data_IF_349533091712
#
_entry.id   IF_349533091712
#
_cell.length_a   1.000
_cell.length_b   1.000
_cell.length_c   1.000
_cell.angle_alpha   90.00
_cell.angle_beta   90.00
_cell.angle_gamma   90.00
#
_symmetry.space_group_name_H-M   'P 1'
#
loop_
_entity.id
_entity.type
_entity.pdbx_description
1 polymer ?
#
# COMPACT_ATOMS: atom_id res chain seq x y z
N UNK A 1 -31.11 122.64 -31.15
CA UNK A 1 -30.87 122.21 -32.47
C UNK A 1 -30.35 121.32 -33.10
N UNK A 2 -30.60 120.02 -33.33
CA UNK A 2 -31.87 119.74 -34.09
C UNK A 2 -32.21 118.27 -33.99
N UNK A 3 -33.43 117.68 -34.22
CA UNK A 3 -33.85 116.26 -33.75
C UNK A 3 -33.56 115.72 -35.03
N UNK A 4 -33.26 114.52 -35.02
CA UNK A 4 -33.46 113.67 -36.45
C UNK A 4 -33.93 112.52 -35.66
N UNK A 5 -35.27 112.18 -35.90
CA UNK A 5 -36.19 110.62 -35.30
C UNK A 5 -35.86 110.08 -36.69
N UNK A 6 -35.25 108.86 -36.73
CA UNK A 6 -35.81 107.34 -37.66
C UNK A 6 -36.47 106.72 -37.10
N UNK A 7 -37.54 106.36 -37.76
CA UNK A 7 -38.30 105.59 -37.56
C UNK A 7 -38.23 104.23 -38.54
N UNK A 8 -37.96 103.14 -38.09
CA UNK A 8 -37.66 102.16 -38.97
C UNK A 8 -38.09 100.88 -38.31
N UNK A 9 -39.43 100.54 -37.55
CA UNK A 9 -40.14 99.19 -37.99
C UNK A 9 -39.43 98.68 -38.50
N UNK A 10 -39.31 97.09 -38.55
CA UNK A 10 -38.64 95.74 -39.11
C UNK A 10 -37.04 95.35 -39.45
N UNK A 11 -36.94 94.78 -38.55
CA UNK A 11 -35.79 93.39 -38.49
C UNK A 11 -36.18 92.42 -38.14
N UNK A 12 -36.89 91.82 -38.53
CA UNK A 12 -36.63 90.17 -38.95
C UNK A 12 -36.90 89.23 -38.21
N UNK A 13 -38.25 88.85 -38.40
CA UNK A 13 -39.08 87.22 -38.36
C UNK A 13 -37.68 86.32 -38.63
N UNK A 14 -36.91 86.23 -37.59
CA UNK A 14 -35.90 84.97 -37.92
C UNK A 14 -36.76 83.62 -38.67
N UNK A 15 -36.58 83.83 -40.36
CA UNK A 15 -37.63 82.57 -41.12
C UNK A 15 -36.87 81.56 -40.71
N UNK A 16 -36.02 80.64 -39.88
CA UNK A 16 -35.65 79.18 -39.48
C UNK A 16 -35.82 78.72 -40.99
N UNK A 17 -34.93 78.15 -41.61
CA UNK A 17 -35.38 77.37 -42.84
C UNK A 17 -35.74 75.90 -42.21
N UNK A 18 -37.08 75.39 -42.49
CA UNK A 18 -37.79 74.39 -41.94
C UNK A 18 -37.01 73.22 -42.65
N UNK A 19 -36.58 73.18 -43.80
CA UNK A 19 -35.82 72.58 -44.47
C UNK A 19 -34.45 72.04 -43.99
N UNK A 20 -34.14 72.55 -43.06
CA UNK A 20 -32.36 72.63 -42.79
C UNK A 20 -32.62 71.55 -41.26
N UNK A 21 -33.52 72.16 -40.40
CA UNK A 21 -33.86 71.57 -38.97
C UNK A 21 -34.49 70.05 -39.12
N UNK A 22 -35.37 69.82 -40.57
CA UNK A 22 -35.90 68.90 -40.48
C UNK A 22 -34.41 67.34 -40.76
N UNK A 23 -33.43 68.25 -41.64
CA UNK A 23 -32.84 67.37 -42.14
C UNK A 23 -31.47 67.45 -41.07
N UNK A 24 -30.96 67.91 -40.21
CA UNK A 24 -30.56 68.07 -39.14
C UNK A 24 -30.92 67.15 -37.93
N UNK A 25 -32.20 67.08 -37.61
CA UNK A 25 -33.21 66.14 -37.18
C UNK A 25 -33.13 64.86 -37.36
N UNK A 26 -33.31 64.39 -38.80
CA UNK A 26 -33.04 63.52 -39.32
C UNK A 26 -31.93 62.40 -38.73
N UNK A 27 -30.66 63.09 -39.10
CA UNK A 27 -29.61 63.01 -38.86
C UNK A 27 -29.03 62.32 -37.59
N UNK A 28 -29.66 63.47 -36.55
CA UNK A 28 -29.50 63.47 -35.06
C UNK A 28 -29.90 61.74 -34.89
N UNK A 29 -31.44 61.99 -35.14
CA UNK A 29 -31.98 60.67 -34.68
C UNK A 29 -31.37 59.15 -35.05
N UNK A 30 -30.69 59.36 -36.59
CA UNK A 30 -30.02 58.50 -37.11
C UNK A 30 -28.67 57.69 -36.39
N UNK A 31 -27.97 58.91 -35.98
CA UNK A 31 -26.80 59.04 -35.07
C UNK A 31 -27.24 58.11 -33.65
N UNK A 32 -28.14 58.73 -33.40
CA UNK A 32 -28.47 58.19 -31.66
C UNK A 32 -29.40 56.51 -32.04
N UNK A 33 -29.82 56.37 -32.98
CA UNK A 33 -30.25 54.81 -33.38
C UNK A 33 -28.85 54.15 -33.70
N UNK A 34 -28.42 54.22 -34.59
CA UNK A 34 -27.17 53.66 -34.44
C UNK A 34 -26.12 53.62 -33.73
N UNK A 35 -26.02 54.49 -32.57
CA UNK A 35 -25.21 54.31 -31.52
C UNK A 35 -26.45 52.88 -30.03
N UNK A 36 -27.53 52.97 -30.60
CA UNK A 36 -28.51 52.57 -29.64
C UNK A 36 -27.96 51.09 -29.93
N UNK A 37 -28.35 50.97 -31.26
CA UNK A 37 -27.63 49.22 -31.77
C UNK A 37 -26.38 49.13 -31.67
N UNK A 38 -25.10 50.05 -31.58
CA UNK A 38 -23.96 49.65 -30.98
C UNK A 38 -23.88 48.88 -29.44
N UNK A 39 -24.52 49.84 -28.73
CA UNK A 39 -24.30 49.26 -26.98
C UNK A 39 -25.55 48.14 -27.20
N UNK A 40 -26.47 47.75 -27.62
CA UNK A 40 -27.53 46.80 -27.67
C UNK A 40 -26.16 45.18 -28.35
N UNK A 41 -25.59 45.58 -29.27
CA UNK A 41 -24.79 44.79 -29.98
C UNK A 41 -23.34 44.11 -29.06
N UNK A 42 -22.99 45.18 -28.65
CA UNK A 42 -22.23 45.15 -27.38
C UNK A 42 -22.33 44.86 -26.48
N UNK A 43 -23.66 44.96 -25.67
CA UNK A 43 -24.64 44.11 -24.42
C UNK A 43 -24.74 42.55 -24.90
N UNK A 44 -25.05 42.35 -25.98
CA UNK A 44 -25.33 41.13 -26.57
C UNK A 44 -24.53 39.85 -26.56
N UNK A 45 -22.77 40.74 -27.43
CA UNK A 45 -21.58 39.84 -27.57
C UNK A 45 -21.42 39.78 -26.26
N UNK A 46 -21.09 40.60 -25.13
CA UNK A 46 -20.79 40.30 -24.06
C UNK A 46 -21.64 39.11 -23.02
N UNK A 47 -22.82 39.28 -22.94
CA UNK A 47 -23.68 38.09 -22.12
C UNK A 47 -23.14 36.86 -23.15
N UNK A 48 -23.25 36.79 -24.18
CA UNK A 48 -23.01 35.43 -24.69
C UNK A 48 -21.30 35.29 -24.29
N UNK A 49 -20.46 35.97 -24.30
CA UNK A 49 -18.88 35.87 -24.01
C UNK A 49 -18.76 35.43 -22.43
N UNK A 50 -19.87 36.19 -21.66
CA UNK A 50 -19.87 35.33 -20.44
C UNK A 50 -20.06 34.19 -19.91
N UNK A 51 -21.59 33.79 -20.79
CA UNK A 51 -22.24 32.65 -20.79
C UNK A 51 -21.14 31.78 -20.87
N UNK A 52 -20.52 31.89 -22.69
CA UNK A 52 -19.86 30.73 -23.32
C UNK A 52 -18.87 30.36 -21.77
N UNK A 53 -18.05 31.62 -21.39
CA UNK A 53 -16.71 31.36 -20.64
C UNK A 53 -16.67 30.53 -19.36
N UNK A 54 -18.39 30.97 -18.70
CA UNK A 54 -19.16 30.26 -17.69
C UNK A 54 -18.82 28.99 -17.46
N UNK A 55 -19.43 28.77 -19.03
CA UNK A 55 -19.75 26.97 -19.08
C UNK A 55 -18.33 26.66 -19.74
N UNK A 56 -17.81 27.13 -20.05
CA UNK A 56 -16.31 26.46 -20.65
C UNK A 56 -15.38 26.23 -19.38
N UNK A 57 -15.63 26.70 -18.64
CA UNK A 57 -14.89 27.15 -17.13
C UNK A 57 -15.35 25.84 -15.70
N UNK A 58 -16.63 25.97 -16.08
CA UNK A 58 -17.09 25.03 -15.33
C UNK A 58 -16.91 23.46 -15.93
N UNK A 59 -16.86 23.34 -17.38
CA UNK A 59 -16.80 22.13 -17.59
C UNK A 59 -15.00 21.95 -17.72
N UNK A 60 -14.00 22.70 -17.73
CA UNK A 60 -12.85 22.93 -17.65
C UNK A 60 -12.35 22.53 -16.22
N UNK A 61 -13.02 22.75 -15.03
CA UNK A 61 -13.13 22.88 -13.58
C UNK A 61 -13.51 21.45 -13.43
N UNK A 62 -14.55 21.09 -13.76
CA UNK A 62 -15.01 19.82 -13.64
C UNK A 62 -14.21 18.20 -13.92
N UNK A 63 -13.42 18.56 -15.14
CA UNK A 63 -12.68 17.62 -16.40
C UNK A 63 -11.11 17.92 -15.27
N UNK A 64 -10.80 18.98 -14.78
CA UNK A 64 -9.52 18.96 -13.85
C UNK A 64 -9.84 18.49 -12.38
N UNK A 65 -11.14 18.33 -11.55
CA UNK A 65 -11.40 18.48 -10.64
C UNK A 65 -11.89 16.51 -10.65
N UNK A 66 -11.88 15.63 -11.80
CA UNK A 66 -11.91 14.29 -12.13
C UNK A 66 -10.49 13.79 -12.62
N UNK A 67 -9.18 14.52 -12.74
CA UNK A 67 -8.13 13.61 -12.55
C UNK A 67 -8.25 13.67 -11.76
N UNK A 68 -8.13 14.98 -11.00
CA UNK A 68 -7.40 14.81 -9.36
C UNK A 68 -8.06 13.49 -8.68
N UNK A 69 -8.96 13.20 -8.47
CA UNK A 69 -9.86 12.87 -8.14
C UNK A 69 -9.15 11.35 -8.23
N UNK A 70 -9.21 10.93 -9.52
CA UNK A 70 -8.87 9.85 -10.48
C UNK A 70 -7.18 9.32 -9.78
N UNK A 71 -6.46 10.65 -9.38
CA UNK A 71 -5.37 10.48 -8.81
C UNK A 71 -5.03 9.74 -7.33
N UNK A 72 -5.59 10.62 -6.78
CA UNK A 72 -6.41 10.47 -5.07
C UNK A 72 -7.02 8.81 -5.10
N UNK A 73 -7.77 8.45 -5.67
CA UNK A 73 -8.54 7.15 -5.70
C UNK A 73 -6.71 6.32 -6.22
N UNK A 74 -6.09 6.33 -7.21
CA UNK A 74 -5.35 5.59 -7.50
C UNK A 74 -4.00 5.66 -6.34
N UNK A 75 -3.98 6.82 -5.69
CA UNK A 75 -3.00 6.53 -4.77
C UNK A 75 -3.14 6.23 -3.53
N UNK A 76 -4.75 6.07 -2.90
CA UNK A 76 -4.98 5.11 -2.18
C UNK A 76 -4.81 3.68 -1.88
N UNK A 77 -5.34 3.51 -3.61
CA UNK A 77 -4.99 1.97 -4.22
C UNK A 77 -3.63 1.25 -3.89
N UNK A 78 -2.40 1.83 -3.89
CA UNK A 78 -1.33 2.05 -4.28
C UNK A 78 -0.74 1.90 -2.67
N UNK A 79 -1.39 2.98 -1.55
CA UNK A 79 -1.20 2.82 -0.47
C UNK A 79 -1.57 1.54 0.01
N UNK A 80 -2.64 0.78 -0.12
CA UNK A 80 -3.05 -0.73 0.40
C UNK A 80 -2.20 -1.28 -0.19
N UNK A 81 -2.29 -1.62 -1.70
CA UNK A 81 -1.69 -2.59 -2.02
C UNK A 81 0.22 -2.38 -1.35
N UNK A 82 0.43 -1.37 -1.12
CA UNK A 82 1.99 -1.14 -0.17
C UNK A 82 1.43 -1.83 1.17
N UNK A 83 0.43 -1.62 1.92
CA UNK A 83 0.16 -1.77 3.03
C UNK A 83 0.31 -3.31 2.99
N UNK A 84 -0.08 -4.34 2.31
CA UNK A 84 -0.27 -5.77 1.72
C UNK A 84 0.81 -6.43 1.02
N UNK A 85 2.19 -5.82 1.00
CA UNK A 85 3.23 -6.15 0.27
C UNK A 85 4.04 -6.18 1.89
N UNK A 86 4.17 -5.67 2.08
CA UNK A 86 4.65 -4.73 3.63
C UNK A 86 4.82 -6.19 4.45
N UNK A 87 3.42 -6.88 4.61
CA UNK A 87 2.90 -7.53 5.52
C UNK A 87 3.58 -9.02 5.18
N UNK A 88 3.29 -9.28 4.09
CA UNK A 88 3.55 -10.35 3.09
C UNK A 88 5.27 -10.39 2.97
N UNK A 89 5.82 -9.39 3.30
CA UNK A 89 7.51 -9.43 3.34
C UNK A 89 8.13 -9.85 4.83
N UNK A 90 7.59 -9.31 5.71
CA UNK A 90 8.11 -8.93 6.95
C UNK A 90 7.41 -10.56 7.81
N UNK A 91 6.21 -11.41 7.61
CA UNK A 91 5.45 -11.94 8.08
C UNK A 91 6.66 -13.71 8.07
N UNK A 92 7.39 -13.89 6.73
CA UNK A 92 8.61 -14.91 6.57
C UNK A 92 9.72 -14.16 7.21
N UNK A 93 10.13 -12.75 7.23
CA UNK A 93 11.64 -12.42 8.17
C UNK A 93 11.37 -12.79 9.78
N UNK A 94 10.40 -12.33 10.40
CA UNK A 94 9.63 -12.70 11.34
C UNK A 94 10.06 -14.18 12.00
N UNK A 95 9.10 -14.83 11.01
CA UNK A 95 9.46 -16.39 11.52
C UNK A 95 10.99 -17.04 11.62
N UNK A 96 11.41 -16.56 10.71
CA UNK A 96 13.15 -16.73 10.42
C UNK A 96 13.86 -16.22 11.44
N UNK A 97 13.24 -15.10 12.14
CA UNK A 97 14.15 -14.37 12.92
C UNK A 97 13.67 -15.46 14.55
N UNK A 98 12.53 -15.57 14.68
CA UNK A 98 11.86 -16.04 15.85
C UNK A 98 12.54 -17.43 15.77
N UNK A 99 12.73 -18.34 14.54
CA UNK A 99 12.90 -19.56 14.37
C UNK A 99 14.33 -19.30 14.94
N UNK A 100 15.88 -19.15 14.72
CA UNK A 100 17.20 -18.62 14.67
C UNK A 100 17.15 -18.18 16.57
N UNK A 101 16.54 -17.37 17.22
CA UNK A 101 16.26 -17.30 18.56
C UNK A 101 16.15 -18.26 19.18
N UNK A 102 14.82 -19.47 18.71
CA UNK A 102 14.35 -20.27 19.55
C UNK A 102 15.64 -21.43 19.28
N UNK A 103 16.23 -21.37 18.30
CA UNK A 103 17.24 -22.50 18.15
C UNK A 103 18.53 -22.00 19.10
N UNK A 104 19.34 -21.04 19.30
CA UNK A 104 20.04 -20.40 19.58
C UNK A 104 19.42 -20.82 21.16
N UNK A 105 18.33 -20.69 22.09
CA UNK A 105 17.92 -20.55 23.09
C UNK A 105 18.35 -22.31 23.65
N UNK A 106 17.48 -23.09 22.28
CA UNK A 106 17.69 -24.63 23.07
C UNK A 106 18.86 -25.11 22.83
N UNK A 107 20.00 -24.57 21.78
CA UNK A 107 21.47 -24.95 21.92
C UNK A 107 22.14 -24.49 23.29
N UNK A 108 21.82 -23.74 23.92
CA UNK A 108 22.23 -22.87 24.89
C UNK A 108 21.93 -23.62 26.06
N UNK A 109 20.12 -24.25 26.40
CA UNK A 109 19.55 -25.15 27.25
C UNK A 109 20.30 -26.27 26.99
N UNK A 110 20.77 -27.03 26.19
CA UNK A 110 21.48 -28.16 26.16
C UNK A 110 22.51 -28.26 26.23
N UNK A 111 23.32 -27.46 26.00
CA UNK A 111 24.53 -27.23 26.44
C UNK A 111 25.20 -26.97 28.04
N UNK A 112 23.67 -26.75 29.01
CA UNK A 112 23.65 -26.52 30.19
C UNK A 112 22.52 -28.03 31.01
N UNK A 113 21.87 -28.43 30.01
CA UNK A 113 21.29 -29.68 30.42
C UNK A 113 21.19 -30.65 29.51
N UNK A 114 21.87 -31.26 29.55
CA UNK A 114 22.18 -32.59 28.37
C UNK A 114 21.08 -33.43 28.86
N UNK A 115 20.66 -33.64 29.71
CA UNK A 115 19.31 -34.51 30.28
C UNK A 115 18.04 -34.21 29.58
N UNK A 116 18.09 -32.81 28.88
CA UNK A 116 16.89 -32.70 28.07
C UNK A 116 16.98 -33.05 26.53
N UNK A 117 18.23 -33.64 26.39
CA UNK A 117 18.65 -34.50 25.11
C UNK A 117 18.10 -35.27 25.02
N UNK A 118 17.93 -36.65 25.79
CA UNK A 118 16.89 -37.52 25.98
C UNK A 118 16.12 -37.37 26.05
N UNK A 119 15.37 -36.55 27.00
CA UNK A 119 13.58 -36.15 26.93
C UNK A 119 13.10 -36.29 25.49
N UNK A 120 13.89 -35.20 24.39
CA UNK A 120 13.31 -34.80 23.07
C UNK A 120 13.80 -36.44 22.49
N UNK A 121 15.26 -37.36 22.18
CA UNK A 121 15.24 -38.30 21.82
C UNK A 121 13.91 -39.30 22.11
N UNK A 122 13.62 -39.40 23.59
CA UNK A 122 12.62 -40.26 23.78
C UNK A 122 11.17 -40.06 23.56
N UNK A 123 11.22 -39.14 23.30
CA UNK A 123 9.58 -38.45 22.53
C UNK A 123 9.73 -38.82 21.32
N UNK A 124 10.66 -38.25 20.15
CA UNK A 124 10.97 -39.18 19.37
C UNK A 124 10.63 -40.04 18.83
N UNK A 125 11.23 -40.78 20.06
CA UNK A 125 11.23 -42.43 19.85
C UNK A 125 9.91 -43.31 19.80
N UNK A 126 8.76 -42.32 20.49
CA UNK A 126 7.62 -42.71 20.86
C UNK A 126 6.91 -42.77 19.83
N UNK A 127 7.03 -41.51 18.73
CA UNK A 127 6.10 -40.98 18.00
C UNK A 127 7.02 -42.30 16.14
N UNK A 128 8.03 -42.74 16.80
CA UNK A 128 8.14 -44.03 15.73
C UNK A 128 7.87 -45.17 16.29
N UNK A 129 6.33 -45.45 16.16
CA UNK A 129 5.84 -46.68 15.99
C UNK A 129 5.81 -47.72 15.42
N UNK A 130 7.00 -48.16 14.54
CA UNK A 130 6.97 -49.58 14.13
C UNK A 130 8.15 -50.51 14.35
N UNK A 131 7.90 -51.70 14.27
CA UNK A 131 8.49 -52.78 14.55
C UNK A 131 10.21 -53.60 13.91
N UNK A 132 10.94 -52.30 14.43
CA UNK A 132 12.76 -53.09 14.04
C UNK A 132 13.83 -51.76 14.60
N UNK A 133 14.86 -52.08 14.19
CA UNK A 133 16.14 -51.65 14.96
C UNK A 133 15.92 -49.93 14.63
N UNK A 134 16.14 -49.46 15.62
CA UNK A 134 16.40 -47.50 15.58
C UNK A 134 18.06 -47.65 15.74
N UNK A 135 18.10 -46.98 14.53
CA UNK A 135 19.67 -46.24 14.62
C UNK A 135 19.31 -44.96 14.86
N UNK A 136 20.11 -44.22 15.95
CA UNK A 136 20.66 -43.08 16.42
C UNK A 136 21.63 -42.83 15.90
N UNK A 137 21.88 -41.85 15.18
CA UNK A 137 23.02 -41.17 14.75
C UNK A 137 23.88 -40.03 15.77
N UNK A 138 24.85 -40.20 16.17
CA UNK A 138 25.50 -38.55 16.86
C UNK A 138 26.91 -38.34 16.79
N UNK A 139 26.65 -36.85 17.44
CA UNK A 139 28.39 -36.57 17.64
C UNK A 139 29.07 -37.17 18.65
N UNK A 140 30.26 -37.93 18.13
CA UNK A 140 31.15 -38.62 19.56
C UNK A 140 31.14 -37.40 21.12
N UNK A 141 31.14 -36.34 21.07
CA UNK A 141 31.04 -35.30 22.05
C UNK A 141 29.55 -35.67 22.77
N UNK A 142 28.30 -36.28 22.41
CA UNK A 142 27.60 -36.34 23.05
C UNK A 142 27.30 -38.00 23.45
N UNK A 143 28.21 -38.65 22.70
CA UNK A 143 28.05 -40.15 22.95
C UNK A 143 27.87 -40.73 24.59
N UNK A 144 29.15 -40.14 25.40
CA UNK A 144 29.14 -40.46 27.13
C UNK A 144 27.92 -40.46 27.61
N UNK A 145 27.47 -39.09 27.57
CA UNK A 145 25.83 -38.86 27.82
C UNK A 145 24.91 -39.78 27.64
N UNK A 146 24.79 -40.46 26.23
CA UNK A 146 23.97 -41.35 25.86
C UNK A 146 24.17 -42.61 26.30
N UNK A 147 25.18 -42.93 26.66
CA UNK A 147 25.90 -43.90 27.04
C UNK A 147 25.22 -45.01 28.59
N UNK A 148 25.33 -43.63 29.35
CA UNK A 148 24.80 -43.31 30.24
C UNK A 148 23.74 -43.65 30.86
N UNK A 149 22.73 -42.55 29.98
CA UNK A 149 21.40 -42.99 29.62
C UNK A 149 20.37 -44.09 29.51
N UNK A 150 21.03 -45.12 28.84
CA UNK A 150 20.76 -46.18 27.26
C UNK A 150 20.15 -46.89 28.13
N UNK A 151 20.13 -47.59 29.64
CA UNK A 151 18.94 -47.93 29.89
C UNK A 151 17.87 -47.68 30.17
N UNK A 152 17.30 -46.58 30.11
CA UNK A 152 16.23 -45.82 29.99
C UNK A 152 15.82 -45.49 28.59
N UNK A 153 16.64 -45.59 27.42
CA UNK A 153 16.50 -45.33 25.94
C UNK A 153 15.61 -46.86 25.58
N UNK A 154 16.35 -48.15 26.68
CA UNK A 154 16.61 -49.25 26.18
C UNK A 154 14.39 -49.75 26.92
N UNK A 155 13.77 -49.08 27.94
CA UNK A 155 12.78 -49.50 27.93
C UNK A 155 11.86 -49.25 27.16
N UNK A 156 12.19 -48.13 26.59
CA UNK A 156 11.24 -47.49 25.08
C UNK A 156 11.18 -48.29 24.23
N UNK A 157 12.19 -48.81 23.42
CA UNK A 157 12.66 -49.80 22.49
C UNK A 157 13.75 -50.74 22.18
N UNK A 158 13.35 -51.74 22.33
CA UNK A 158 14.69 -53.04 22.96
C UNK A 158 15.84 -53.19 22.27
N UNK A 159 15.48 -52.56 20.71
CA UNK A 159 16.44 -52.75 19.46
C UNK A 159 17.18 -51.08 19.40
N UNK A 160 18.49 -50.87 19.85
CA UNK A 160 18.72 -49.55 19.58
C UNK A 160 20.34 -49.32 19.20
N UNK A 161 20.79 -49.11 17.82
CA UNK A 161 22.04 -48.76 17.33
C UNK A 161 22.54 -47.48 17.77
N UNK A 162 23.68 -47.26 18.56
CA UNK A 162 24.13 -45.82 18.51
C UNK A 162 25.49 -45.81 17.21
N UNK A 163 25.07 -45.40 16.36
CA UNK A 163 26.10 -44.66 15.25
C UNK A 163 26.83 -43.74 15.48
N UNK A 164 28.28 -43.08 15.54
CA UNK A 164 29.26 -42.07 15.43
C UNK A 164 29.60 -41.49 14.68
N UNK A 165 29.26 -40.29 14.32
CA UNK A 165 29.21 -39.39 13.09
C UNK A 165 30.03 -38.30 13.32
N UNK A 166 31.43 -37.86 13.24
CA UNK A 166 31.93 -36.44 13.45
C UNK A 166 31.69 -35.36 12.27
N UNK A 167 31.07 -35.76 11.66
CA UNK A 167 30.45 -34.45 10.81
C UNK A 167 29.22 -33.88 10.92
N UNK A 168 28.78 -34.91 12.16
CA UNK A 168 27.35 -34.45 12.87
C UNK A 168 27.89 -32.69 13.89
N UNK A 169 27.17 -31.73 13.59
CA UNK A 169 27.77 -30.65 14.50
C UNK A 169 27.71 -31.29 16.25
N UNK A 170 28.55 -30.84 17.07
CA UNK A 170 28.54 -31.04 18.41
C UNK A 170 27.79 -30.85 19.55
N UNK A 171 26.94 -29.87 18.91
CA UNK A 171 25.46 -29.63 19.73
C UNK A 171 24.62 -29.64 19.63
N UNK A 172 24.55 -31.20 19.08
CA UNK A 172 22.95 -32.01 19.36
C UNK A 172 22.38 -32.43 18.15
N UNK A 173 23.25 -32.36 16.96
CA UNK A 173 22.14 -33.16 16.22
C UNK A 173 22.32 -34.73 16.53
N UNK A 174 20.95 -34.91 16.62
CA UNK A 174 20.68 -36.63 16.58
C UNK A 174 19.93 -36.98 15.94
N UNK A 175 20.08 -37.85 14.59
CA UNK A 175 19.29 -38.37 13.59
C UNK A 175 18.99 -39.49 14.05
N UNK A 176 17.28 -40.11 13.95
CA UNK A 176 16.48 -41.79 14.53
C UNK A 176 16.30 -42.17 13.31
N UNK A 177 16.87 -42.88 12.98
CA UNK A 177 16.31 -43.68 11.31
C UNK A 177 15.49 -44.76 11.94
N UNK A 178 14.46 -45.56 11.87
CA UNK A 178 13.63 -47.17 11.49
C UNK A 178 14.06 -46.99 10.31
N UNK A 179 13.90 -47.78 9.20
CA UNK A 179 14.01 -48.20 7.55
C UNK A 179 13.67 -47.38 6.65
N UNK A 180 13.18 -46.10 7.32
CA UNK A 180 12.69 -44.58 6.46
C UNK A 180 13.95 -43.71 7.61
N UNK A 181 14.55 -42.79 7.00
CA UNK A 181 15.10 -42.16 8.05
C UNK A 181 14.17 -40.65 8.38
N UNK A 182 14.33 -41.06 9.35
CA UNK A 182 13.38 -39.68 10.10
C UNK A 182 14.72 -38.57 10.61
N UNK A 183 14.60 -37.39 10.46
CA UNK A 183 15.33 -36.95 10.78
C UNK A 183 15.06 -36.33 11.87
N UNK A 184 15.61 -36.42 13.28
CA UNK A 184 15.15 -35.67 14.27
C UNK A 184 16.00 -34.85 15.25
N UNK A 185 16.44 -33.79 14.24
CA UNK A 185 17.32 -32.36 14.60
C UNK A 185 16.63 -31.62 15.59
N UNK A 186 17.62 -30.86 16.18
CA UNK A 186 17.22 -29.84 16.65
C UNK A 186 16.00 -28.70 15.21
N UNK A 187 16.74 -28.08 14.79
CA UNK A 187 16.91 -27.46 13.18
C UNK A 187 15.14 -27.83 12.58
N UNK A 188 15.00 -29.32 12.43
CA UNK A 188 14.02 -30.11 12.20
C UNK A 188 12.70 -29.88 13.31
N UNK A 189 13.03 -30.00 14.58
CA UNK A 189 12.01 -29.60 15.34
C UNK A 189 11.47 -28.46 15.54
N UNK A 190 12.42 -27.41 15.21
CA UNK A 190 11.99 -25.78 15.53
C UNK A 190 11.16 -25.45 14.36
N UNK A 191 12.00 -25.76 13.22
CA UNK A 191 11.05 -25.91 11.60
C UNK A 191 9.64 -26.24 11.86
N UNK A 192 9.66 -27.62 12.17
CA UNK A 192 8.14 -28.35 12.36
C UNK A 192 6.70 -27.14 13.10
N UNK A 193 7.53 -27.06 14.13
CA UNK A 193 6.78 -26.28 15.02
C UNK A 193 6.46 -25.00 14.08
N UNK A 194 7.47 -23.88 13.96
CA UNK A 194 6.79 -22.80 13.06
C UNK A 194 6.27 -22.80 12.13
N UNK A 195 6.34 -24.03 11.31
CA UNK A 195 5.54 -24.12 9.94
C UNK A 195 4.34 -24.58 10.34
N UNK A 196 3.73 -25.23 11.41
CA UNK A 196 2.61 -25.31 12.12
C UNK A 196 1.93 -23.77 12.54
N UNK A 197 2.93 -23.45 13.56
CA UNK A 197 2.07 -21.74 13.87
C UNK A 197 2.12 -21.13 12.11
N UNK A 198 2.84 -21.00 11.33
CA UNK A 198 2.27 -20.55 10.09
C UNK A 198 1.12 -20.98 9.19
N UNK A 199 1.21 -22.18 9.16
CA UNK A 199 0.22 -23.01 8.55
C UNK A 199 -1.09 -22.93 9.34
N UNK A 200 -1.36 -22.42 10.74
CA UNK A 200 -2.44 -22.57 11.01
C UNK A 200 -3.53 -21.67 10.78
N UNK A 201 -2.96 -20.08 9.63
CA UNK A 201 -3.81 -19.15 9.57
C UNK A 201 -3.82 -19.40 7.85
N UNK A 202 -4.10 -20.26 7.26
CA UNK A 202 -4.28 -20.73 5.43
C UNK A 202 -5.84 -21.11 5.37
N UNK A 203 -6.74 -21.08 7.13
CA UNK A 203 -7.75 -22.30 6.76
C UNK A 203 -9.26 -21.56 7.83
N UNK A 204 -9.58 -20.38 8.04
CA UNK A 204 -10.58 -19.67 8.61
C UNK A 204 -10.97 -18.88 7.22
#
# INVERSE_FOLDING_TARGET
>A
MSNAKIYKDRESVLFGMPSLERKTQKIEKGITSSRQSIDEIERDAYEKGYAAGEKAGLEMGAQKAEVLLSRIERMIREIEEYRTRIIEEIEPQLLELSSEIAKKVILEELSIKPEVMVAIVKEAMRKLERAGPITIKMNPAVHELFKRLKPQLLEIHPDIIFDLDPSFAPNGQIVIGASEEIVTDIDSQVTNIMEDMGGSRGNH
#
